data_IF_721824247062
#
_entry.id   IF_721824247062
#
_cell.length_a   1.000
_cell.length_b   1.000
_cell.length_c   1.000
_cell.angle_alpha   90.00
_cell.angle_beta   90.00
_cell.angle_gamma   90.00
#
_symmetry.space_group_name_H-M   'P 1'
#
loop_
_entity.id
_entity.type
_entity.pdbx_description
1 polymer ?
#
# COMPACT_ATOMS: atom_id res chain seq x y z
N UNK A 1 -9.62 -17.77 -1.56
CA UNK A 1 -8.46 -17.60 -1.60
C UNK A 1 -7.48 -17.36 -0.77
N UNK A 2 -6.96 -17.34 -0.12
CA UNK A 2 -5.53 -16.23 0.97
C UNK A 2 -4.82 -15.16 -0.11
N UNK A 3 -4.55 -14.52 -0.09
CA UNK A 3 -3.29 -13.96 -1.32
C UNK A 3 -2.38 -13.84 -0.16
N UNK A 4 -1.08 -14.53 -0.43
CA UNK A 4 0.02 -14.05 0.55
C UNK A 4 0.40 -12.79 0.33
N UNK A 5 -0.15 -12.11 -0.75
CA UNK A 5 0.33 -10.85 -1.09
C UNK A 5 -0.38 -9.63 0.08
N UNK A 6 0.47 -8.82 0.65
CA UNK A 6 -0.41 -7.58 1.45
C UNK A 6 -1.32 -6.88 0.08
N UNK A 7 -1.91 -6.80 0.26
CA UNK A 7 -2.82 -6.10 -0.88
C UNK A 7 -3.93 -4.67 0.12
N UNK A 8 -3.99 -3.36 0.25
CA UNK A 8 -4.65 -2.23 0.20
C UNK A 8 -5.78 -2.26 -1.00
N UNK A 9 -6.45 -1.81 -0.95
CA UNK A 9 -7.57 -0.82 -2.28
C UNK A 9 -7.71 0.73 -0.95
N UNK A 10 -7.39 1.98 -1.84
CA UNK A 10 -7.59 3.23 -1.57
C UNK A 10 -8.53 4.09 -2.46
N UNK A 11 -9.75 4.52 -2.17
CA UNK A 11 -10.69 4.87 -2.60
C UNK A 11 -9.89 6.46 -3.70
N UNK A 12 -10.81 7.12 -4.59
CA UNK A 12 -10.22 8.27 -4.88
C UNK A 12 -9.84 9.28 -4.23
N UNK A 13 -10.13 9.53 -2.53
CA UNK A 13 -9.30 10.77 -1.67
C UNK A 13 -7.85 9.90 -1.17
N UNK A 14 -7.98 9.01 -1.08
CA UNK A 14 -6.19 8.36 -0.85
C UNK A 14 -6.55 7.35 0.90
N UNK A 15 -8.46 7.06 1.00
CA UNK A 15 -8.41 6.62 2.36
C UNK A 15 -8.55 5.25 1.87
N UNK A 16 -8.17 4.21 2.82
CA UNK A 16 -7.95 2.84 3.25
C UNK A 16 -9.51 2.43 3.30
N UNK A 17 -10.18 2.02 1.65
CA UNK A 17 -11.33 1.17 1.64
C UNK A 17 -11.17 -0.48 2.03
N UNK A 18 -10.24 -0.81 1.75
CA UNK A 18 -9.80 -2.28 2.68
C UNK A 18 -8.25 -2.52 2.47
N UNK A 19 -8.08 -4.06 3.02
CA UNK A 19 -6.85 -4.04 3.08
C UNK A 19 -7.34 -6.01 4.07
N UNK A 20 -6.22 -6.99 3.41
CA UNK A 20 -6.37 -8.35 3.69
C UNK A 20 -5.52 -8.41 5.00
N UNK A 21 -5.83 -10.07 5.30
CA UNK A 21 -4.92 -10.21 6.50
C UNK A 21 -3.17 -10.28 6.18
N UNK A 22 -2.79 -10.71 5.18
CA UNK A 22 -1.55 -10.60 4.69
C UNK A 22 -0.55 -9.04 4.98
N UNK A 23 -1.31 -8.01 5.23
CA UNK A 23 -1.50 -6.86 5.52
C UNK A 23 -0.93 -6.91 7.34
N UNK A 24 -1.51 -7.77 7.96
CA UNK A 24 -1.37 -7.78 9.31
C UNK A 24 -0.11 -8.37 9.78
N UNK A 25 0.29 -9.60 9.09
CA UNK A 25 1.61 -10.42 8.66
C UNK A 25 2.71 -9.72 8.42
N UNK A 26 2.57 -8.75 7.62
CA UNK A 26 3.60 -7.92 6.73
C UNK A 26 4.36 -6.44 8.24
N UNK A 27 2.86 -5.42 8.71
CA UNK A 27 2.87 -4.54 9.69
C UNK A 27 2.92 -5.15 11.25
N UNK A 28 2.57 -5.96 11.24
CA UNK A 28 2.67 -6.68 12.86
C UNK A 28 0.96 -6.27 13.75
N UNK A 29 0.61 -5.32 13.28
CA UNK A 29 -0.78 -4.63 13.71
C UNK A 29 -2.18 -5.85 13.11
N UNK A 30 -2.77 -6.00 14.26
CA UNK A 30 -3.96 -6.88 14.19
C UNK A 30 -4.67 -5.88 13.23
N UNK A 31 -6.18 -6.83 12.61
CA UNK A 31 -7.08 -5.97 11.90
C UNK A 31 -7.78 -5.18 12.84
N UNK A 32 -8.03 -5.04 13.14
CA UNK A 32 -8.22 -3.63 14.42
C UNK A 32 -7.55 -2.75 14.31
N UNK A 33 -6.63 -2.74 14.86
CA UNK A 33 -5.50 -1.57 14.93
C UNK A 33 -5.59 -1.07 13.30
N UNK A 34 -4.95 -1.85 12.31
CA UNK A 34 -4.51 -1.36 11.05
C UNK A 34 -6.25 -0.50 10.32
N UNK A 35 -7.29 -1.13 10.64
CA UNK A 35 -8.73 -0.21 10.59
C UNK A 35 -8.65 1.20 10.97
N UNK A 36 -8.12 1.41 12.48
CA UNK A 36 -8.23 2.63 12.96
C UNK A 36 -6.82 3.19 12.47
N UNK A 37 -5.64 3.01 12.32
CA UNK A 37 -4.46 3.85 11.56
C UNK A 37 -4.83 4.19 10.72
N UNK A 38 -5.20 3.81 9.37
CA UNK A 38 -5.57 4.03 8.66
C UNK A 38 -3.95 3.96 7.37
N UNK A 39 -3.99 4.32 6.32
CA UNK A 39 -2.71 3.91 5.33
C UNK A 39 -1.65 5.34 5.22
N UNK A 40 -2.03 6.25 5.72
CA UNK A 40 -1.03 7.15 5.89
C UNK A 40 -0.32 6.72 7.16
N UNK A 41 -0.50 6.23 8.07
CA UNK A 41 0.04 5.95 9.61
C UNK A 41 1.27 4.86 9.36
N UNK A 42 1.13 4.03 8.21
CA UNK A 42 2.37 3.11 8.06
C UNK A 42 3.02 3.50 7.36
N UNK A 43 3.19 4.48 6.51
CA UNK A 43 4.23 5.03 5.63
C UNK A 43 5.49 5.45 6.22
N UNK A 44 6.47 5.67 6.08
CA UNK A 44 7.28 6.18 6.42
C UNK A 44 7.59 7.61 6.01
N UNK A 45 8.00 8.96 6.77
CA UNK A 45 7.60 10.15 6.32
C UNK A 45 8.38 10.36 5.31
N UNK A 46 9.53 10.17 5.28
CA UNK A 46 10.89 10.02 4.22
C UNK A 46 10.22 10.01 2.71
N UNK A 47 8.91 8.87 2.72
CA UNK A 47 8.59 7.98 1.56
C UNK A 47 7.20 8.81 0.95
N UNK A 48 7.06 10.06 1.40
CA UNK A 48 5.59 10.38 1.45
C UNK A 48 5.63 10.95 -0.11
N UNK A 49 6.37 11.48 -0.41
CA UNK A 49 6.52 11.87 -1.62
C UNK A 49 6.80 11.16 -2.73
N UNK A 50 7.47 10.11 -2.86
CA UNK A 50 7.72 9.05 -3.76
C UNK A 50 6.50 8.28 -3.62
N UNK A 51 5.77 8.45 -2.61
CA UNK A 51 3.86 7.49 -2.99
C UNK A 51 3.43 8.28 -3.91
N UNK A 52 3.76 9.66 -3.21
CA UNK A 52 2.55 10.73 -4.39
C UNK A 52 3.17 10.83 -5.63
N UNK A 53 4.43 10.26 -6.55
CA UNK A 53 4.85 10.26 -7.51
C UNK A 53 4.33 9.19 -8.01
N UNK A 54 4.62 7.83 -7.38
CA UNK A 54 4.14 6.63 -7.80
C UNK A 54 2.42 6.80 -7.81
N UNK A 55 1.70 7.30 -7.22
CA UNK A 55 0.34 7.65 -7.28
C UNK A 55 0.13 8.42 -9.08
N UNK A 56 0.36 9.39 -8.77
CA UNK A 56 0.19 10.24 -9.52
C UNK A 56 0.77 9.63 -11.34
N UNK A 57 1.61 8.64 -11.14
CA UNK A 57 2.25 7.99 -12.52
C UNK A 57 0.94 6.94 -12.78
N UNK A 58 0.66 6.46 -11.72
CA UNK A 58 -0.51 5.45 -12.10
C UNK A 58 -1.69 5.77 -12.38
N UNK A 59 -2.19 7.17 -12.32
CA UNK A 59 -3.24 7.95 -12.92
C UNK A 59 -2.81 8.67 -13.86
N UNK A 60 -2.03 8.66 -14.48
CA UNK A 60 -1.31 9.11 -15.69
C UNK A 60 -1.62 8.20 -17.04
N UNK A 61 -0.60 7.00 -16.16
CA UNK A 61 -0.54 5.83 -17.08
C UNK A 61 -1.38 5.14 -17.80
N UNK A 62 -1.03 4.63 -19.45
CA UNK A 62 -2.23 4.21 -19.98
C UNK A 62 -2.80 3.19 -19.70
N UNK A 63 -2.23 2.19 -19.06
CA UNK A 63 -2.00 0.81 -18.57
C UNK A 63 -2.90 1.07 -17.28
N UNK A 64 -2.40 2.20 -16.75
CA UNK A 64 -3.17 2.75 -15.30
C UNK A 64 -2.15 2.12 -13.98
N UNK A 65 -1.23 1.79 -13.94
CA UNK A 65 -0.41 1.08 -13.33
C UNK A 65 0.48 2.15 -12.99
N UNK A 66 1.85 1.78 -11.73
CA UNK A 66 2.83 2.12 -11.29
C UNK A 66 3.64 1.28 -10.36
N UNK A 67 5.27 1.32 -10.03
CA UNK A 67 5.96 0.40 -9.38
C UNK A 67 6.23 1.44 -8.45
N UNK A 68 6.67 1.37 -7.34
CA UNK A 68 7.44 2.23 -6.39
C UNK A 68 8.30 1.54 -5.13
N UNK A 69 9.40 1.83 -4.73
CA UNK A 69 10.05 1.24 -3.68
C UNK A 69 9.72 2.26 -2.15
N UNK A 70 9.17 1.85 -1.33
CA UNK A 70 8.79 2.46 0.09
C UNK A 70 9.42 1.58 1.10
N UNK A 71 9.16 2.38 2.20
CA UNK A 71 9.58 1.61 3.46
C UNK A 71 7.67 2.07 4.29
N UNK A 72 7.72 1.17 4.87
CA UNK A 72 6.18 0.85 5.55
C UNK A 72 7.13 0.84 6.96
N UNK A 73 5.87 1.44 8.32
CA UNK A 73 6.36 1.50 9.64
C UNK A 73 6.12 0.29 9.75
N UNK A 74 6.27 -0.57 10.80
CA UNK A 74 5.68 -2.14 11.46
C UNK A 74 5.40 -1.48 12.56
N UNK A 75 4.99 -2.10 13.83
CA UNK A 75 4.23 -1.67 15.08
C UNK A 75 5.20 -1.96 15.87
N UNK A 76 6.52 -1.97 15.72
CA UNK A 76 7.37 -2.10 16.86
C UNK A 76 8.45 -0.60 16.69
N UNK A 77 8.09 0.08 15.26
CA UNK A 77 9.26 0.78 15.34
C UNK A 77 9.61 1.26 13.98
N UNK A 78 10.11 -0.78 14.05
CA UNK A 78 11.13 -0.73 12.32
C UNK A 78 10.28 -0.16 11.31
N UNK A 79 11.24 -0.21 9.91
CA UNK A 79 10.82 0.03 8.75
C UNK A 79 11.09 -1.12 7.93
N UNK A 80 10.19 -1.35 7.26
CA UNK A 80 9.93 -2.59 5.99
C UNK A 80 10.19 -2.37 5.29
N UNK A 81 11.20 -2.06 3.77
CA UNK A 81 11.15 -2.47 2.68
C UNK A 81 10.09 -2.92 2.12
N UNK A 82 9.20 -2.34 0.73
CA UNK A 82 8.40 -2.88 0.19
C UNK A 82 8.93 -2.35 -1.46
N UNK A 83 8.75 -3.33 -1.95
CA UNK A 83 8.00 -3.07 -3.55
C UNK A 83 6.39 -3.23 -3.55
N UNK A 84 6.36 -1.91 -4.07
CA UNK A 84 4.31 -1.64 -4.34
C UNK A 84 4.37 -1.73 -5.45
N UNK A 85 3.13 -2.18 -5.95
CA UNK A 85 2.66 -2.48 -7.22
C UNK A 85 1.31 -1.73 -7.35
N UNK A 86 1.04 -0.41 -7.85
CA UNK A 86 0.09 0.48 -7.79
C UNK A 86 -1.11 0.59 -9.23
N UNK A 87 -1.78 -0.37 -8.88
CA UNK A 87 -3.03 -0.59 -10.37
C UNK A 87 -4.13 0.70 -10.19
N UNK A 88 -4.70 1.29 -11.24
CA UNK A 88 -5.95 1.73 -10.94
C UNK A 88 -6.83 0.81 -11.38
N UNK A 89 -8.43 1.15 -10.21
CA UNK A 89 -9.28 0.19 -11.02
C UNK A 89 -10.45 0.56 -10.84
N UNK A 90 -11.49 0.84 -11.70
CA UNK A 90 -12.81 1.12 -11.84
C UNK A 90 -13.82 0.38 -10.97
N UNK A 91 -14.51 0.62 -10.51
CA UNK A 91 -15.90 0.22 -9.78
C UNK A 91 -17.30 0.65 -10.13
N UNK A 92 -17.74 0.69 -11.29
CA UNK A 92 -18.65 1.84 -11.17
C UNK A 92 -18.17 2.89 -11.74
N UNK A 93 -18.68 4.28 -11.47
CA UNK A 93 -17.98 5.26 -11.41
C UNK A 93 -16.58 5.66 -10.22
N UNK A 94 -16.77 4.69 -9.54
CA UNK A 94 -15.92 4.87 -8.29
C UNK A 94 -14.24 5.01 -8.82
N UNK A 95 -13.31 5.27 -8.86
CA UNK A 95 -12.19 4.89 -8.42
C UNK A 95 -11.29 4.63 -7.61
N UNK A 96 -10.17 3.67 -7.66
CA UNK A 96 -9.84 2.94 -6.38
C UNK A 96 -8.30 2.78 -6.92
N UNK A 97 -7.47 3.15 -5.96
CA UNK A 97 -6.29 2.49 -6.77
C UNK A 97 -5.57 0.80 -5.71
N UNK A 98 -5.55 0.10 -5.82
CA UNK A 98 -5.15 -1.38 -5.71
C UNK A 98 -3.57 -1.31 -5.48
N UNK A 99 -3.08 -1.85 -3.97
CA UNK A 99 -1.68 -1.33 -3.92
C UNK A 99 -1.24 -2.62 -2.99
N UNK A 100 -0.85 -3.53 -4.00
CA UNK A 100 -0.07 -4.69 -3.96
C UNK A 100 1.68 -4.68 -3.25
N UNK A 101 1.60 -4.89 -1.90
CA UNK A 101 3.12 -4.12 -0.89
C UNK A 101 3.72 -6.05 -0.88
N UNK A 102 5.24 -5.98 -1.27
CA UNK A 102 5.75 -7.59 -1.64
C UNK A 102 6.99 -6.61 -0.65
N UNK A 103 7.37 -7.54 0.57
CA UNK A 103 8.95 -7.07 1.39
C UNK A 103 9.35 -7.33 0.33
N UNK A 104 10.89 -6.77 -0.04
CA UNK A 104 12.19 -7.18 -0.26
C UNK A 104 13.21 -7.94 1.00
N UNK A 105 13.39 -8.90 0.22
CA UNK A 105 14.65 -9.51 1.13
C UNK A 105 15.44 -8.49 1.43
N UNK A 106 16.07 -8.50 2.61
CA UNK A 106 17.27 -7.72 3.41
C UNK A 106 18.94 -8.52 1.92
N UNK A 107 19.46 -7.73 1.67
CA UNK A 107 20.70 -8.23 0.81
C UNK A 107 21.66 -8.71 1.94
N UNK A 108 21.63 -10.54 1.25
CA UNK A 108 22.66 -11.12 1.63
C UNK A 108 24.16 -10.73 1.94
#
# INVERSE_FOLDING_TARGET
MRSDRATTLHDGSGALAFYNSACSNLLGYDSGELALLGSSAVLHPADTEALADATARAYAALDGSADARLRLVHKDGGAVEVDLELSRVQVGDRRYLLVESTPVAPAA
#
